data_IF_528038482817
#
_entry.id   IF_528038482817
#
_cell.length_a   1.000
_cell.length_b   1.000
_cell.length_c   1.000
_cell.angle_alpha   90.00
_cell.angle_beta   90.00
_cell.angle_gamma   90.00
#
_symmetry.space_group_name_H-M   'P 1'
#
loop_
_entity.id
_entity.type
_entity.pdbx_description
1 polymer ?
#
# COMPACT_ATOMS: atom_id res chain seq x y z
N UNK A 1 10.44 14.78 -24.18
CA UNK A 1 9.72 16.06 -23.31
C UNK A 1 8.61 16.38 -23.44
N UNK A 2 8.15 16.30 -24.46
CA UNK A 2 6.74 16.98 -24.95
C UNK A 2 5.47 15.95 -24.37
N UNK A 3 6.23 14.70 -24.05
CA UNK A 3 5.26 13.45 -24.05
C UNK A 3 4.60 13.38 -22.81
N UNK A 4 5.50 13.96 -21.62
CA UNK A 4 5.58 13.25 -19.87
C UNK A 4 4.31 14.98 -19.28
N UNK A 5 4.77 16.05 -20.17
CA UNK A 5 4.25 17.33 -20.16
C UNK A 5 2.49 17.12 -20.53
N UNK A 6 2.61 16.40 -21.40
CA UNK A 6 1.03 16.30 -22.15
C UNK A 6 0.39 15.06 -21.20
N UNK A 7 0.85 14.43 -20.97
CA UNK A 7 0.52 13.45 -19.52
C UNK A 7 -0.13 13.42 -18.31
N UNK A 8 1.07 14.54 -17.93
CA UNK A 8 0.71 14.90 -16.60
C UNK A 8 -0.42 16.19 -16.79
N UNK A 9 -0.28 16.60 -17.55
CA UNK A 9 -1.22 18.31 -18.02
C UNK A 9 -2.49 17.34 -17.90
N UNK A 10 -2.35 15.72 -18.61
CA UNK A 10 -4.02 15.13 -18.64
C UNK A 10 -4.61 14.74 -17.62
N UNK A 11 -3.91 14.35 -16.27
CA UNK A 11 -4.02 13.81 -15.30
C UNK A 11 -4.42 15.00 -14.27
N UNK A 12 -6.27 14.62 -13.99
CA UNK A 12 -6.15 15.53 -12.96
C UNK A 12 -5.61 15.34 -11.46
N UNK A 13 -5.90 16.32 -10.75
CA UNK A 13 -4.97 16.40 -9.64
C UNK A 13 -5.38 15.41 -8.82
N UNK A 14 -4.46 15.01 -8.01
CA UNK A 14 -4.54 13.81 -6.61
C UNK A 14 -5.00 14.54 -5.45
N UNK A 15 -5.88 14.46 -4.36
CA UNK A 15 -6.33 15.01 -3.15
C UNK A 15 -5.32 15.25 -2.42
N UNK A 16 -5.47 16.28 -1.02
CA UNK A 16 -4.14 16.82 -0.50
C UNK A 16 -3.76 15.33 0.54
N UNK A 17 -5.01 15.03 0.79
CA UNK A 17 -4.67 13.72 1.42
C UNK A 17 -6.12 12.44 0.64
N UNK A 18 -5.19 11.27 1.41
CA UNK A 18 -5.78 10.40 0.51
C UNK A 18 -6.94 9.72 0.97
N UNK A 19 -7.34 9.88 2.22
CA UNK A 19 -8.72 9.67 2.92
C UNK A 19 -9.82 10.91 2.85
N UNK A 20 -9.54 11.62 1.83
CA UNK A 20 -10.69 12.66 1.47
C UNK A 20 -10.64 12.56 -0.25
N UNK A 21 -11.86 12.90 -0.15
CA UNK A 21 -12.72 13.50 -1.45
C UNK A 21 -13.15 12.13 -2.40
N UNK A 22 -13.50 11.91 -3.64
CA UNK A 22 -13.60 11.07 -4.68
C UNK A 22 -12.19 10.32 -5.06
N UNK A 23 -11.98 9.32 -6.00
CA UNK A 23 -10.99 9.05 -6.50
C UNK A 23 -11.41 10.27 -7.85
N UNK A 24 -10.03 10.81 -8.16
CA UNK A 24 -10.23 11.41 -9.12
C UNK A 24 -10.30 11.09 -10.89
N UNK A 25 -9.47 9.99 -10.70
CA UNK A 25 -9.73 8.94 -12.07
C UNK A 25 -10.18 7.92 -12.36
N UNK A 26 -10.59 6.85 -12.98
CA UNK A 26 -11.19 5.46 -12.76
C UNK A 26 -9.74 4.73 -13.27
N UNK A 27 -9.67 3.67 -13.14
CA UNK A 27 -8.28 2.48 -13.36
C UNK A 27 -8.97 2.37 -14.57
N UNK A 28 -9.51 2.29 -15.62
CA UNK A 28 -9.29 2.14 -16.65
C UNK A 28 -9.10 3.45 -17.47
N UNK A 29 -9.57 4.92 -17.58
CA UNK A 29 -9.05 6.13 -17.81
C UNK A 29 -7.54 6.48 -17.33
N UNK A 30 -6.98 6.14 -16.33
CA UNK A 30 -5.87 6.13 -15.87
C UNK A 30 -4.01 5.03 -16.53
N UNK A 31 -5.30 4.24 -17.11
CA UNK A 31 -4.36 3.31 -18.42
C UNK A 31 -4.67 3.83 -19.23
N UNK A 32 -5.64 4.45 -19.56
CA UNK A 32 -5.58 4.88 -20.90
C UNK A 32 -4.67 6.05 -21.50
N UNK A 33 -4.75 6.86 -20.75
CA UNK A 33 -3.65 8.03 -20.54
C UNK A 33 -2.28 7.10 -20.56
N UNK A 34 -1.88 6.39 -19.74
CA UNK A 34 -0.50 5.95 -19.34
C UNK A 34 0.05 5.77 -21.00
N UNK A 35 -0.95 5.17 -21.73
CA UNK A 35 -0.35 4.90 -22.94
C UNK A 35 0.30 5.76 -24.18
N UNK A 36 0.21 6.65 -23.40
CA UNK A 36 1.19 7.57 -23.90
C UNK A 36 2.41 7.69 -23.66
N UNK A 37 2.51 6.83 -23.03
CA UNK A 37 4.43 6.48 -22.67
C UNK A 37 4.86 5.40 -24.20
N UNK A 38 5.72 5.77 -24.07
CA UNK A 38 7.11 5.17 -25.20
C UNK A 38 6.43 3.77 -24.59
N UNK A 39 7.73 2.72 -24.83
CA UNK A 39 7.70 1.73 -25.08
C UNK A 39 8.75 1.14 -23.44
N UNK A 40 9.50 2.04 -23.41
CA UNK A 40 10.76 1.69 -22.38
C UNK A 40 9.83 2.27 -20.88
N UNK A 41 9.24 3.42 -20.91
CA UNK A 41 8.40 3.52 -19.82
C UNK A 41 7.36 3.16 -19.73
N UNK A 42 6.30 2.56 -20.50
CA UNK A 42 5.49 1.58 -20.28
C UNK A 42 5.64 0.37 -19.70
N UNK A 43 7.05 -0.37 -19.93
CA UNK A 43 7.20 -1.68 -19.28
C UNK A 43 7.69 -1.26 -17.89
N UNK A 44 8.15 -0.39 -17.57
CA UNK A 44 8.31 0.17 -16.10
C UNK A 44 7.40 0.34 -15.36
N UNK A 45 6.18 1.26 -15.65
CA UNK A 45 5.01 1.25 -15.04
C UNK A 45 4.46 0.33 -15.06
N UNK A 46 4.17 -0.54 -16.11
CA UNK A 46 3.82 -2.04 -15.90
C UNK A 46 4.43 -3.43 -14.59
N UNK A 47 5.78 -3.01 -14.50
CA UNK A 47 6.40 -3.34 -13.53
C UNK A 47 6.05 -3.13 -11.90
N UNK A 48 5.93 -1.46 -11.95
CA UNK A 48 5.47 -0.92 -10.67
C UNK A 48 4.13 -1.08 -10.22
N UNK A 49 3.30 -1.31 -11.39
CA UNK A 49 1.64 -1.54 -11.07
C UNK A 49 1.60 -3.43 -10.53
N UNK A 50 2.63 -4.41 -11.55
CA UNK A 50 2.45 -5.68 -10.86
C UNK A 50 2.87 -5.34 -9.55
N UNK A 51 3.96 -4.50 -9.02
CA UNK A 51 4.30 -4.62 -8.11
C UNK A 51 2.95 -4.13 -6.85
N UNK A 52 2.69 -3.05 -7.26
CA UNK A 52 1.47 -2.89 -6.39
C UNK A 52 0.55 -3.73 -6.42
N UNK A 53 0.25 -4.71 -7.84
CA UNK A 53 -1.01 -5.64 -7.55
C UNK A 53 -0.31 -6.88 -6.52
N UNK A 54 0.57 -7.33 -6.49
CA UNK A 54 1.22 -8.15 -5.45
C UNK A 54 0.98 -7.43 -4.07
N UNK A 55 1.19 -6.44 -3.91
CA UNK A 55 1.55 -5.81 -2.49
C UNK A 55 -0.16 -6.03 -2.17
N UNK A 56 -1.34 -5.58 -2.50
CA UNK A 56 -2.32 -5.47 -2.17
C UNK A 56 -3.06 -6.86 -2.18
N UNK A 57 -2.43 -8.59 -1.87
CA UNK A 57 -2.98 -9.56 -2.16
C UNK A 57 -2.72 -10.12 -0.30
N UNK A 58 -3.62 -10.72 -0.11
CA UNK A 58 -4.51 -10.78 1.70
C UNK A 58 -2.94 -11.39 2.10
N UNK A 59 -3.01 -11.51 3.73
CA UNK A 59 -2.32 -12.16 4.54
C UNK A 59 -1.94 -13.42 4.24
N UNK A 60 -2.73 -14.22 3.75
CA UNK A 60 -2.19 -15.89 3.56
C UNK A 60 -1.13 -16.34 2.66
N UNK A 61 0.04 -15.33 2.35
CA UNK A 61 1.23 -15.71 1.50
C UNK A 61 2.07 -16.24 2.70
N UNK A 62 2.68 -17.48 2.08
CA UNK A 62 3.76 -18.12 3.22
C UNK A 62 4.62 -16.33 3.02
N UNK A 63 5.94 -16.71 4.12
CA UNK A 63 6.75 -15.66 4.34
C UNK A 63 8.17 -16.67 3.16
N UNK A 64 8.16 -17.46 2.46
CA UNK A 64 9.20 -17.64 1.36
C UNK A 64 8.23 -16.97 0.16
N UNK A 65 7.34 -16.47 -0.06
CA UNK A 65 7.03 -15.66 -1.56
C UNK A 65 7.25 -14.55 -1.42
N UNK A 66 7.33 -13.82 0.28
CA UNK A 66 8.04 -12.69 0.29
C UNK A 66 9.69 -12.59 -0.73
N UNK A 67 10.15 -13.19 0.12
CA UNK A 67 11.60 -13.26 -0.01
C UNK A 67 11.64 -13.73 -1.50
N UNK A 68 11.14 -14.51 -2.20
CA UNK A 68 10.91 -14.65 -3.61
C UNK A 68 11.09 -13.33 -4.33
N UNK A 69 9.96 -12.82 -4.16
CA UNK A 69 9.30 -11.73 -4.55
C UNK A 69 10.14 -10.68 -4.39
N UNK A 70 10.86 -10.50 -3.41
CA UNK A 70 12.19 -9.37 -3.01
C UNK A 70 12.60 -9.46 -3.84
N UNK A 71 13.54 -11.05 -4.01
CA UNK A 71 14.71 -10.73 -4.77
C UNK A 71 14.50 -10.76 -6.24
N UNK A 72 13.39 -11.14 -6.59
CA UNK A 72 13.10 -10.97 -8.36
C UNK A 72 12.98 -9.53 -8.87
N UNK A 73 12.40 -8.88 -7.57
CA UNK A 73 12.05 -7.55 -8.01
C UNK A 73 13.54 -6.76 -7.76
N UNK A 74 14.29 -6.62 -6.90
CA UNK A 74 15.76 -6.03 -7.00
C UNK A 74 16.38 -6.57 -7.85
N UNK A 75 16.27 -7.55 -8.62
CA UNK A 75 17.17 -8.17 -9.89
C UNK A 75 16.01 -7.10 -11.20
N UNK A 76 15.20 -7.30 -11.40
CA UNK A 76 14.59 -6.82 -12.13
C UNK A 76 14.40 -5.38 -12.59
N UNK A 77 14.16 -4.26 -11.29
CA UNK A 77 13.59 -2.92 -11.60
C UNK A 77 15.42 -2.43 -11.23
N UNK A 78 15.24 -1.20 -12.52
CA UNK A 78 16.65 -1.35 -12.85
C UNK A 78 16.38 0.32 -12.73
N UNK A 79 14.89 0.81 -12.40
CA UNK A 79 14.81 2.64 -12.25
C UNK A 79 15.22 2.92 -10.73
N UNK A 80 16.11 4.14 -10.83
CA UNK A 80 16.38 4.14 -9.11
C UNK A 80 15.09 5.04 -8.34
N UNK A 81 14.07 5.35 -8.71
CA UNK A 81 12.62 6.19 -8.30
C UNK A 81 12.05 4.53 -7.83
N UNK A 82 11.66 3.79 -8.10
CA UNK A 82 11.28 2.16 -8.86
C UNK A 82 11.57 1.72 -7.64
N UNK A 83 13.08 1.58 -7.56
CA UNK A 83 13.91 0.78 -6.57
C UNK A 83 13.56 1.25 -5.39
N UNK A 84 13.44 2.27 -5.02
CA UNK A 84 13.46 3.32 -4.39
C UNK A 84 11.78 2.72 -2.97
N UNK A 85 10.70 3.36 -4.00
CA UNK A 85 9.49 2.57 -3.69
C UNK A 85 9.24 1.32 -3.61
N UNK A 86 9.77 0.48 -4.36
CA UNK A 86 9.94 -0.98 -3.92
C UNK A 86 10.37 -1.24 -2.38
N UNK A 87 11.86 -0.49 -2.56
CA UNK A 87 12.05 -1.20 -1.06
C UNK A 87 11.93 -0.75 0.28
N UNK A 88 11.08 0.47 0.50
CA UNK A 88 10.47 1.30 1.01
C UNK A 88 9.36 0.55 1.52
N UNK A 89 8.49 0.09 0.49
CA UNK A 89 7.04 -0.79 1.01
C UNK A 89 7.13 -2.02 1.64
N UNK A 90 8.74 -2.56 0.94
CA UNK A 90 9.23 -4.23 1.38
C UNK A 90 9.40 -4.26 3.06
N UNK A 91 10.59 -2.86 3.15
CA UNK A 91 10.55 -2.75 4.66
C UNK A 91 9.47 -2.64 5.49
N UNK A 92 8.78 -1.61 4.97
CA UNK A 92 7.20 -1.74 6.12
C UNK A 92 6.46 -2.76 6.15
N UNK A 93 6.13 -3.73 4.95
CA UNK A 93 5.96 -5.15 4.97
C UNK A 93 6.51 -6.11 6.26
N UNK A 94 7.97 -6.14 5.67
CA UNK A 94 8.85 -7.07 7.22
C UNK A 94 8.11 -6.69 8.30
N UNK A 95 8.48 -4.88 8.70
CA UNK A 95 7.81 -4.95 10.11
C UNK A 95 6.60 -5.16 10.49
N UNK A 96 5.62 -4.74 9.50
CA UNK A 96 4.13 -5.33 9.75
C UNK A 96 3.93 -6.54 10.19
N UNK A 97 4.61 -7.45 9.05
CA UNK A 97 4.43 -9.15 9.09
C UNK A 97 5.36 -9.22 10.72
N UNK A 98 6.32 -9.03 10.69
CA UNK A 98 6.77 -8.98 12.24
C UNK A 98 5.65 -8.89 13.60
N UNK A 99 5.32 -7.76 13.64
CA UNK A 99 4.51 -7.20 14.52
C UNK A 99 3.35 -7.78 14.66
N UNK A 100 2.21 -8.22 13.30
CA UNK A 100 1.55 -9.78 13.50
C UNK A 100 1.90 -10.75 14.17
N UNK A 101 2.83 -11.29 13.84
CA UNK A 101 3.19 -12.34 14.35
C UNK A 101 3.78 -12.69 15.65
N UNK A 102 4.72 -11.17 16.12
CA UNK A 102 4.66 -10.71 17.68
C UNK A 102 3.49 -10.94 18.50
N UNK A 103 2.62 -10.16 18.11
CA UNK A 103 1.43 -10.07 18.55
C UNK A 103 0.14 -11.10 18.71
N UNK A 104 0.01 -11.97 17.75
CA UNK A 104 -0.53 -12.71 17.53
C UNK A 104 0.36 -14.05 18.12
N UNK A 105 1.07 -14.43 18.73
CA UNK A 105 2.07 -15.28 19.58
C UNK A 105 2.75 -16.29 18.36
N UNK A 106 2.79 -16.10 17.06
CA UNK A 106 3.29 -16.83 16.12
C UNK A 106 4.67 -16.97 16.07
N UNK A 107 5.68 -17.77 15.55
CA UNK A 107 6.41 -17.36 15.35
C UNK A 107 6.71 -16.51 14.41
N UNK A 108 8.80 -16.40 14.20
CA UNK A 108 8.94 -15.33 13.17
C UNK A 108 8.98 -15.75 12.15
N UNK A 109 8.62 -14.92 10.87
CA UNK A 109 8.49 -15.00 9.63
C UNK A 109 9.77 -15.20 9.35
N UNK A 110 9.59 -16.10 8.42
CA UNK A 110 10.96 -16.30 7.23
C UNK A 110 11.51 -14.89 5.92
N UNK A 111 11.94 -14.79 7.06
CA UNK A 111 12.47 -13.37 6.32
C UNK A 111 13.46 -13.07 5.41
N UNK A 112 13.93 -12.40 4.38
CA UNK A 112 15.09 -12.16 3.77
C UNK A 112 16.58 -11.86 4.24
N UNK A 113 17.63 -12.14 4.26
CA UNK A 113 18.47 -11.55 4.93
C UNK A 113 18.97 -10.22 4.91
N UNK A 114 18.50 -9.67 5.65
CA UNK A 114 18.15 -7.68 5.17
C UNK A 114 19.33 -7.44 6.55
N UNK A 115 19.26 -6.21 6.67
CA UNK A 115 19.80 -5.81 7.84
C UNK A 115 18.11 -5.39 8.66
N UNK A 116 17.66 -5.28 8.11
CA UNK A 116 16.03 -4.49 8.99
C UNK A 116 15.66 -6.17 9.50
N UNK A 117 15.70 -7.29 8.83
CA UNK A 117 15.30 -8.32 9.59
C UNK A 117 16.28 -9.33 10.55
N UNK A 118 17.08 -8.95 10.43
CA UNK A 118 18.61 -9.23 11.49
C UNK A 118 18.21 -8.28 12.47
N UNK A 119 18.00 -7.22 12.66
CA UNK A 119 17.17 -6.07 13.42
C UNK A 119 16.44 -6.74 14.30
N UNK A 120 14.96 -7.20 13.55
CA UNK A 120 13.60 -7.74 14.37
C UNK A 120 14.41 -8.80 14.88
N UNK A 121 15.07 -9.84 14.43
CA UNK A 121 15.02 -10.92 15.27
C UNK A 121 16.02 -10.85 16.66
N UNK A 122 16.67 -10.03 16.69
CA UNK A 122 17.47 -9.16 17.77
C UNK A 122 16.92 -9.18 18.94
N UNK A 123 15.62 -8.27 18.49
CA UNK A 123 14.84 -7.06 19.00
C UNK A 123 13.25 -7.96 19.54
N UNK A 124 12.91 -9.41 19.18
CA UNK A 124 12.25 -9.87 18.98
C UNK A 124 10.78 -9.74 20.37
N UNK A 125 11.30 -9.86 21.25
CA UNK A 125 11.03 -9.44 22.51
C UNK A 125 10.90 -7.77 23.16
N UNK A 126 11.53 -7.04 22.21
CA UNK A 126 11.11 -5.56 22.76
C UNK A 126 9.83 -5.07 21.58
N UNK A 127 9.21 -3.75 22.48
CA UNK A 127 8.34 -3.57 22.25
C UNK A 127 8.45 -2.44 20.43
N UNK A 128 7.89 -3.10 19.52
CA UNK A 128 7.77 -2.05 18.44
C UNK A 128 9.39 -2.68 17.77
N UNK A 129 10.18 -3.61 18.27
CA UNK A 129 11.60 -4.21 17.64
C UNK A 129 12.72 -3.06 18.15
N UNK A 130 12.46 -2.10 18.75
CA UNK A 130 13.04 -0.64 19.18
C UNK A 130 13.07 0.36 17.98
N UNK A 131 11.78 0.03 17.11
CA UNK A 131 12.27 0.84 15.52
C UNK A 131 12.00 2.47 15.25
N UNK A 132 11.18 2.45 16.83
CA UNK A 132 10.44 3.86 16.69
C UNK A 132 11.14 4.96 16.53
N UNK A 133 12.37 4.76 16.45
CA UNK A 133 13.53 6.18 16.03
C UNK A 133 13.83 6.01 14.35
N UNK A 134 13.63 4.59 14.04
CA UNK A 134 13.98 4.43 12.47
C UNK A 134 12.54 4.94 11.33
N UNK A 135 11.51 4.74 11.92
CA UNK A 135 10.01 4.73 11.37
C UNK A 135 8.94 5.64 12.68
N UNK A 136 8.87 6.33 12.17
CA UNK A 136 8.11 7.82 12.97
C UNK A 136 6.41 7.58 13.01
N UNK A 137 5.92 6.38 12.27
CA UNK A 137 4.43 5.87 12.45
C UNK A 137 4.28 4.44 13.19
N UNK A 138 5.54 3.59 13.36
CA UNK A 138 5.40 2.82 14.19
C UNK A 138 4.88 2.59 15.42
N UNK A 139 4.93 3.96 16.35
CA UNK A 139 4.60 3.91 17.72
C UNK A 139 2.63 3.66 17.62
N UNK A 140 2.49 4.44 16.40
CA UNK A 140 1.06 5.09 16.62
C UNK A 140 0.25 3.53 15.23
N UNK A 141 0.99 3.21 14.95
CA UNK A 141 0.56 1.30 14.68
C UNK A 141 0.62 0.69 15.22
N UNK A 142 1.65 0.64 16.17
CA UNK A 142 1.47 -0.84 16.94
C UNK A 142 0.71 -0.37 18.14
N UNK A 143 0.16 0.69 18.70
CA UNK A 143 -0.87 1.51 19.57
C UNK A 143 -2.23 0.95 18.75
N UNK A 144 -2.14 1.21 17.84
CA UNK A 144 -3.67 1.31 16.91
C UNK A 144 -4.03 -1.03 17.00
N UNK A 145 -2.73 -1.74 16.72
CA UNK A 145 -2.53 -3.09 16.55
C UNK A 145 -3.44 -3.73 18.02
N UNK A 146 -2.80 -3.02 19.34
CA UNK A 146 -3.29 -3.50 20.77
C UNK A 146 -4.19 -2.97 20.83
N UNK A 147 -4.96 -1.78 20.39
CA UNK A 147 -6.91 -1.33 20.65
C UNK A 147 -7.03 -2.24 19.50
N UNK A 148 -6.75 -2.73 19.18
CA UNK A 148 -7.51 -4.08 17.78
C UNK A 148 -8.30 -2.80 16.80
N UNK A 149 -7.69 -1.96 16.46
CA UNK A 149 -8.58 -0.99 15.33
C UNK A 149 -7.65 -1.60 14.08
N UNK A 150 -7.66 -2.35 13.27
CA UNK A 150 -6.68 -2.67 12.09
C UNK A 150 -7.19 -1.80 11.25
N UNK A 151 -8.44 -0.83 10.45
CA UNK A 151 -8.52 0.09 9.56
C UNK A 151 -7.68 1.61 9.82
N UNK A 152 -7.68 1.61 11.53
CA UNK A 152 -6.46 2.86 12.23
C UNK A 152 -4.80 2.28 11.99
N UNK A 153 -4.87 1.42 12.16
CA UNK A 153 -3.37 0.79 11.73
C UNK A 153 -3.08 1.03 10.25
N UNK A 154 -4.24 0.13 9.16
CA UNK A 154 -3.62 0.58 7.87
C UNK A 154 -3.82 2.05 7.66
N UNK A 155 -4.84 3.46 8.26
CA UNK A 155 -4.68 4.12 8.13
C UNK A 155 -3.24 5.00 8.54
N UNK A 156 -2.70 4.94 8.97
CA UNK A 156 -1.12 4.79 9.48
C UNK A 156 -0.12 4.64 8.38
N UNK A 157 -0.21 3.19 8.03
CA UNK A 157 0.72 3.07 7.07
C UNK A 157 0.32 3.60 5.64
N UNK A 158 -0.85 3.85 5.17
CA UNK A 158 -1.25 4.50 3.81
C UNK A 158 -0.96 6.12 4.22
N UNK A 159 -1.06 6.94 5.34
CA UNK A 159 -0.52 8.14 5.60
C UNK A 159 0.64 8.25 5.15
N UNK A 160 1.91 7.31 5.69
CA UNK A 160 3.23 7.92 5.84
C UNK A 160 3.76 7.22 4.09
N UNK A 161 3.34 5.96 3.66
CA UNK A 161 3.78 6.11 2.38
C UNK A 161 3.10 7.41 1.54
N UNK A 162 1.82 8.21 1.99
CA UNK A 162 1.60 8.92 1.02
C UNK A 162 2.13 10.56 0.82
N UNK A 163 2.37 10.58 2.18
CA UNK A 163 3.74 11.95 3.06
C UNK A 163 5.05 11.56 2.42
N UNK A 164 5.78 10.44 2.19
CA UNK A 164 6.76 10.12 1.79
C UNK A 164 6.66 10.58 0.08
N UNK A 165 5.72 10.05 -0.59
CA UNK A 165 5.82 10.02 -2.09
C UNK A 165 5.26 11.34 -2.42
N UNK A 166 4.48 12.48 -1.43
CA UNK A 166 4.39 13.52 -1.64
C UNK A 166 5.46 14.59 -1.68
N UNK A 167 6.81 14.52 -0.71
CA UNK A 167 7.57 14.62 -0.70
C UNK A 167 8.50 14.52 -1.33
N UNK A 168 8.87 13.37 -2.30
CA UNK A 168 9.20 12.70 -3.52
C UNK A 168 8.98 13.67 -4.54
N UNK A 169 7.65 13.65 -4.88
CA UNK A 169 7.39 14.20 -5.90
C UNK A 169 7.72 15.79 -6.11
N UNK A 170 7.63 16.78 -4.78
CA UNK A 170 8.53 17.67 -4.86
C UNK A 170 9.81 18.25 -6.07
N UNK A 171 10.43 17.01 -5.91
CA UNK A 171 11.62 16.79 -6.51
C UNK A 171 11.48 17.09 -8.28
N UNK A 172 10.52 16.50 -8.74
CA UNK A 172 9.94 16.36 -9.79
C UNK A 172 8.73 17.28 -10.59
N UNK A 173 9.12 17.43 -11.90
CA UNK A 173 8.38 18.31 -12.72
C UNK A 173 8.12 17.97 -14.36
N UNK A 174 6.86 17.53 -14.55
CA UNK A 174 6.80 16.80 -15.90
C UNK A 174 7.72 15.93 -16.26
N UNK A 175 8.20 14.90 -14.86
CA UNK A 175 8.63 14.02 -15.72
C UNK A 175 8.22 12.50 -15.90
N UNK A 176 9.31 11.75 -15.76
CA UNK A 176 8.34 10.15 -15.67
C UNK A 176 8.37 9.76 -14.51
N UNK A 177 9.48 10.25 -13.74
CA UNK A 177 9.26 10.21 -11.98
C UNK A 177 7.68 10.66 -11.73
N UNK A 178 7.33 11.97 -12.04
CA UNK A 178 6.18 12.38 -11.47
C UNK A 178 5.13 11.22 -12.12
N UNK A 179 5.30 10.71 -13.17
CA UNK A 179 4.29 9.86 -13.51
C UNK A 179 3.99 8.83 -12.83
N UNK A 180 5.19 8.27 -12.20
CA UNK A 180 5.33 6.88 -11.48
C UNK A 180 4.31 7.58 -9.83
N UNK A 181 5.30 9.03 -9.06
CA UNK A 181 4.76 8.82 -8.26
C UNK A 181 2.82 9.33 -7.91
N UNK A 182 2.68 9.89 -9.44
CA UNK A 182 0.68 9.68 -9.57
C UNK A 182 0.13 8.65 -9.04
N UNK A 183 1.30 7.21 -10.14
CA UNK A 183 0.35 5.75 -9.99
C UNK A 183 0.24 5.66 -8.43
N UNK A 184 1.52 5.70 -7.86
CA UNK A 184 1.74 4.93 -6.45
C UNK A 184 0.86 5.78 -5.72
N UNK A 185 0.63 6.88 -5.85
CA UNK A 185 -0.43 7.65 -5.00
C UNK A 185 -2.04 7.28 -5.26
N UNK A 186 -2.49 7.43 -6.38
CA UNK A 186 -3.45 6.82 -7.33
C UNK A 186 -3.44 5.43 -6.70
N UNK A 187 -2.54 4.04 -6.41
CA UNK A 187 -2.74 3.12 -5.89
C UNK A 187 -3.27 2.98 -4.56
N UNK A 188 -2.81 4.19 -3.96
CA UNK A 188 -3.50 4.48 -1.91
C UNK A 188 -4.97 4.99 -2.62
N UNK A 189 -4.96 5.82 -2.74
CA UNK A 189 -6.36 6.30 -3.21
C UNK A 189 -7.59 4.82 -3.42
N UNK A 190 -7.08 4.03 -4.84
CA UNK A 190 -7.70 3.05 -5.21
C UNK A 190 -7.97 2.31 -4.31
N UNK A 191 -7.18 1.45 -3.66
CA UNK A 191 -6.91 0.68 -2.54
C UNK A 191 -7.43 0.76 -1.24
N UNK A 192 -7.36 2.34 -0.58
CA UNK A 192 -8.64 2.67 0.48
C UNK A 192 -10.04 2.74 0.25
N UNK A 193 -10.47 3.42 -0.91
CA UNK A 193 -11.94 3.38 -1.31
C UNK A 193 -12.21 2.05 -1.53
N UNK A 194 -11.70 0.99 -1.88
CA UNK A 194 -12.01 -0.54 -2.22
C UNK A 194 -12.19 -1.22 -1.41
N UNK A 195 -11.52 -0.61 -0.12
CA UNK A 195 -11.86 -0.99 1.51
C UNK A 195 -13.07 -0.65 1.87
N UNK A 196 -13.46 0.83 1.82
CA UNK A 196 -14.76 0.79 2.21
C UNK A 196 -15.99 0.88 1.35
N UNK A 197 -15.47 0.25 0.31
CA UNK A 197 -16.84 -0.18 -0.85
C UNK A 197 -17.37 -1.64 -0.50
N UNK A 198 -16.27 -2.23 0.09
CA UNK A 198 -15.73 -3.99 0.48
C UNK A 198 -16.96 -4.01 2.26
N UNK A 199 -16.60 -2.66 2.80
CA UNK A 199 -17.41 -2.52 3.70
C UNK A 199 -18.77 -1.96 3.79
N UNK A 200 -19.08 -1.10 2.84
CA UNK A 200 -20.80 -0.57 2.48
C UNK A 200 -21.16 -1.97 2.74
N UNK A 201 -20.62 -2.70 1.36
CA UNK A 201 -21.54 -3.65 0.40
C UNK A 201 -21.70 -4.88 1.99
N UNK A 202 -20.58 -4.66 3.09
CA UNK A 202 -20.99 -5.96 4.08
C UNK A 202 -21.84 -4.99 5.22
N UNK A 203 -21.97 -3.60 5.52
CA UNK A 203 -23.10 -3.21 5.72
C UNK A 203 -24.44 -3.20 5.49
N UNK A 204 -24.35 -3.07 4.25
CA UNK A 204 -25.52 -3.08 3.61
C UNK A 204 -26.41 -4.66 3.66
N UNK A 205 -25.42 -5.63 3.25
CA UNK A 205 -25.35 -7.11 3.55
C UNK A 205 -26.10 -7.40 5.04
N UNK A 206 -25.65 -6.91 6.00
CA UNK A 206 -26.11 -7.08 7.70
C UNK A 206 -27.19 -6.28 7.77
N UNK A 207 -27.51 -5.09 7.15
CA UNK A 207 -28.34 -4.67 7.69
C UNK A 207 -29.99 -5.23 6.47
N UNK A 208 -29.38 -5.60 5.51
CA UNK A 208 -30.66 -6.60 4.56
C UNK A 208 -31.35 -8.04 5.35
N UNK A 209 -30.12 -8.73 6.40
CA UNK A 209 -30.37 -9.45 7.14
C UNK A 209 -30.61 -9.37 8.08
N UNK A 210 -30.73 -8.48 9.05
CA UNK A 210 -30.92 -7.39 10.13
C UNK A 210 -33.08 -7.02 9.80
N UNK A 211 -32.92 -6.71 8.63
CA UNK A 211 -34.43 -6.58 8.28
C UNK A 211 -35.47 -7.91 7.82
N UNK A 212 -34.37 -9.11 7.46
CA UNK A 212 -34.98 -10.12 6.90
C UNK A 212 -35.42 -10.82 8.19
N UNK A 213 -34.68 -10.75 9.33
CA UNK A 213 -34.88 -11.38 10.55
C UNK A 213 -36.01 -11.04 11.40
N UNK A 214 -36.33 -9.68 11.10
CA UNK A 214 -37.17 -8.83 12.09
C UNK A 214 -38.18 -8.87 11.46
N UNK A 215 -38.91 -9.09 9.80
CA UNK A 215 -39.80 -9.39 9.35
C UNK A 215 -40.24 -11.02 9.49
N UNK A 216 -39.53 -11.79 10.54
CA UNK A 216 -39.49 -13.04 10.52
C UNK A 216 -40.71 -13.92 11.82
N UNK A 217 -40.93 -13.10 12.32
CA UNK A 217 -42.25 -13.37 13.47
C UNK A 217 -43.05 -12.29 13.70
N UNK A 218 -44.44 -12.58 12.86
CA UNK A 218 -45.25 -12.30 13.52
C UNK A 218 -46.68 -13.01 11.91
N UNK A 219 -46.63 -14.50 12.25
CA UNK A 219 -48.05 -15.13 11.51
C UNK A 219 -48.36 -16.36 12.62
N UNK A 220 -48.55 -15.88 13.44
CA UNK A 220 -50.17 -16.58 14.25
C UNK A 220 -50.97 -16.99 13.52
#
# INVERSE_FOLDING_TARGET
MESYYTLIASLPPLPRDFDRGPIPITAATLWNRLSMLDHHDREIIRQVSDFFRWDRQPRDRSDAEIRVTHRRLASEIRHPLVARLVHHRIEMRIVVAALRCQRDGLPQPDFPELPLSVWIRRHWDEPCFRLNHRFDWLSRFCQALDEDQPQRAQWHLFTELWNLWCRLDDHYTFSFESVVLYLARWEILHRWASQDERRGRQRFNDLVEDILHVGGVDAV
#
